data_IF_645295729205
#
_entry.id   IF_645295729205
#
_cell.length_a   1.000
_cell.length_b   1.000
_cell.length_c   1.000
_cell.angle_alpha   90.00
_cell.angle_beta   90.00
_cell.angle_gamma   90.00
#
_symmetry.space_group_name_H-M   'P 1'
#
loop_
_entity.id
_entity.type
_entity.pdbx_description
1 polymer ?
#
# COMPACT_ATOMS: atom_id res chain seq x y z
N UNK A 1 -40.99 20.33 -5.31
CA UNK A 1 -41.02 18.54 -5.40
C UNK A 1 -39.81 18.66 -4.49
N UNK A 2 -39.78 17.99 -3.16
CA UNK A 2 -38.90 17.71 -2.26
C UNK A 2 -37.73 16.58 -2.92
N UNK A 3 -36.61 16.55 -3.41
CA UNK A 3 -35.98 15.39 -4.05
C UNK A 3 -35.49 14.62 -2.64
N UNK A 4 -36.17 13.78 -1.84
CA UNK A 4 -35.63 12.76 -0.74
C UNK A 4 -34.01 12.44 -1.06
N UNK A 5 -33.16 12.81 -0.56
CA UNK A 5 -31.68 11.96 -0.73
C UNK A 5 -31.85 10.77 -0.28
N UNK A 6 -32.42 9.95 -1.17
CA UNK A 6 -31.93 8.45 -0.31
C UNK A 6 -30.67 8.05 0.23
N UNK A 7 -30.37 8.08 1.52
CA UNK A 7 -29.22 7.52 2.02
C UNK A 7 -28.76 6.37 1.68
N UNK A 8 -27.73 5.91 1.02
CA UNK A 8 -27.50 5.24 0.32
C UNK A 8 -27.24 4.02 1.65
N UNK A 9 -27.80 3.27 1.81
CA UNK A 9 -27.70 1.96 2.91
C UNK A 9 -26.44 1.02 2.35
N UNK A 10 -25.61 1.86 3.49
CA UNK A 10 -24.21 1.39 3.81
C UNK A 10 -23.75 -0.11 5.07
N UNK A 11 -23.97 -1.27 4.81
CA UNK A 11 -24.12 -2.68 5.02
C UNK A 11 -22.80 -2.13 5.83
N UNK A 12 -22.63 -2.06 7.29
CA UNK A 12 -21.53 -2.01 7.84
C UNK A 12 -21.30 -3.23 8.68
N UNK A 13 -19.99 -4.45 7.88
CA UNK A 13 -20.06 -5.43 8.61
C UNK A 13 -19.01 -5.12 10.01
N UNK A 14 -19.46 -6.50 10.90
CA UNK A 14 -18.43 -6.41 12.45
C UNK A 14 -17.15 -6.52 11.80
N UNK A 15 -16.28 -5.85 12.48
CA UNK A 15 -14.86 -6.37 12.01
C UNK A 15 -14.77 -7.57 12.75
N UNK A 16 -14.28 -8.37 11.64
CA UNK A 16 -13.53 -10.27 12.66
C UNK A 16 -11.89 -9.47 12.74
N UNK A 17 -11.05 -10.95 13.33
CA UNK A 17 -9.77 -10.85 13.66
C UNK A 17 -9.57 -11.39 12.24
N UNK A 18 -8.31 -11.15 12.15
CA UNK A 18 -7.83 -11.26 10.49
C UNK A 18 -7.08 -12.90 10.83
N UNK A 19 -7.69 -13.79 10.04
CA UNK A 19 -6.66 -14.98 10.20
C UNK A 19 -5.22 -15.00 9.22
N UNK A 20 -4.73 -14.18 9.28
CA UNK A 20 -3.12 -13.86 9.00
C UNK A 20 -2.12 -14.52 10.20
N UNK A 21 -1.65 -15.12 9.39
CA UNK A 21 -0.68 -15.84 10.47
C UNK A 21 0.94 -15.20 10.39
N UNK A 22 0.64 -13.80 11.05
CA UNK A 22 2.02 -13.09 10.88
C UNK A 22 2.52 -13.29 12.31
N UNK A 23 4.26 -13.65 12.18
CA UNK A 23 4.76 -14.21 13.24
C UNK A 23 5.14 -13.04 14.18
N UNK A 24 5.04 -13.61 15.58
CA UNK A 24 4.72 -12.68 16.68
C UNK A 24 5.81 -11.58 16.78
N UNK A 25 6.65 -10.87 15.96
CA UNK A 25 7.40 -9.96 16.44
C UNK A 25 7.41 -8.55 17.04
N UNK A 26 5.64 -7.98 16.62
CA UNK A 26 5.47 -7.07 17.24
C UNK A 26 3.95 -6.92 17.41
N UNK A 27 2.85 -6.87 18.56
CA UNK A 27 2.05 -6.57 18.60
C UNK A 27 1.30 -5.54 18.12
N UNK A 28 1.66 -4.65 17.95
CA UNK A 28 1.35 -3.74 17.41
C UNK A 28 1.22 -4.11 15.43
N UNK A 29 1.97 -4.55 14.82
CA UNK A 29 1.61 -4.99 13.70
C UNK A 29 0.10 -6.03 13.60
N UNK A 30 -0.17 -6.92 14.69
CA UNK A 30 -1.34 -7.47 14.58
C UNK A 30 -2.18 -6.78 14.52
N UNK A 31 -2.40 -5.76 15.65
CA UNK A 31 -3.55 -4.73 16.12
C UNK A 31 -3.76 -4.15 14.64
N UNK A 32 -2.30 -3.74 13.93
CA UNK A 32 -2.91 -2.66 12.99
C UNK A 32 -3.32 -4.00 11.24
N UNK A 33 -3.35 -5.16 11.53
CA UNK A 33 -3.70 -6.38 10.64
C UNK A 33 -5.32 -6.01 10.88
N UNK A 34 -5.50 -6.49 12.13
CA UNK A 34 -7.27 -6.41 12.26
C UNK A 34 -7.79 -5.20 12.39
N UNK A 35 -7.10 -4.45 12.56
CA UNK A 35 -7.93 -2.71 12.30
C UNK A 35 -8.42 -3.08 10.95
N UNK A 36 -7.01 -2.80 10.20
CA UNK A 36 -7.51 -2.56 8.62
C UNK A 36 -8.14 -3.92 7.80
N UNK A 37 -8.21 -5.05 8.95
CA UNK A 37 -9.29 -6.23 8.35
C UNK A 37 -8.60 -6.86 7.36
N UNK A 38 -7.16 -6.90 7.09
CA UNK A 38 -6.79 -7.69 6.00
C UNK A 38 -6.82 -9.04 6.36
N UNK A 39 -7.18 -10.15 5.64
CA UNK A 39 -6.92 -11.71 5.35
C UNK A 39 -6.60 -12.41 4.08
N UNK A 40 -6.18 -13.60 5.20
CA UNK A 40 -5.56 -14.30 3.40
C UNK A 40 -6.15 -14.20 2.71
N UNK A 41 -7.33 -13.93 2.15
CA UNK A 41 -8.61 -13.71 0.90
C UNK A 41 -7.24 -12.54 0.15
N UNK A 42 -7.39 -11.20 1.03
CA UNK A 42 -6.79 -10.38 0.53
C UNK A 42 -5.43 -10.36 -0.10
N UNK A 43 -4.72 -11.18 0.41
CA UNK A 43 -3.20 -11.45 -0.03
C UNK A 43 -3.33 -12.69 -1.32
N UNK A 44 -4.43 -13.12 -1.16
CA UNK A 44 -4.39 -13.99 -2.47
C UNK A 44 -4.85 -13.13 -3.44
N UNK A 45 -5.59 -11.70 -3.20
CA UNK A 45 -6.47 -10.85 -4.60
C UNK A 45 -5.11 -10.48 -4.58
N UNK A 46 -4.10 -9.90 -3.86
CA UNK A 46 -2.64 -8.82 -4.68
C UNK A 46 -2.00 -9.79 -5.30
N UNK A 47 -1.69 -11.69 -4.88
CA UNK A 47 -1.13 -12.01 -5.79
C UNK A 47 -1.76 -12.76 -7.14
N UNK A 48 -2.99 -12.32 -7.14
CA UNK A 48 -3.54 -12.88 -8.53
C UNK A 48 -3.51 -11.28 -9.22
N UNK A 49 -3.10 -10.71 -9.00
CA UNK A 49 -2.82 -9.34 -9.59
C UNK A 49 -0.58 -8.97 -9.78
N UNK A 50 -0.31 -9.77 -9.30
CA UNK A 50 1.32 -9.66 -9.75
C UNK A 50 2.33 -9.38 -10.49
N UNK A 51 1.61 -9.84 -11.70
CA UNK A 51 2.28 -9.95 -12.87
C UNK A 51 2.02 -8.35 -13.45
N UNK A 52 0.72 -8.01 -13.55
CA UNK A 52 0.21 -6.63 -13.66
C UNK A 52 0.80 -5.76 -13.05
N UNK A 53 1.12 -5.38 -11.75
CA UNK A 53 1.87 -5.01 -10.85
C UNK A 53 3.60 -4.80 -10.99
N UNK A 54 4.03 -5.83 -11.62
CA UNK A 54 5.81 -6.02 -11.73
C UNK A 54 5.64 -5.41 -13.56
N UNK A 55 4.54 -5.91 -14.63
CA UNK A 55 4.54 -5.50 -15.67
C UNK A 55 4.57 -3.68 -15.63
N UNK A 56 3.56 -3.47 -14.74
CA UNK A 56 3.19 -1.69 -14.71
C UNK A 56 4.07 -0.80 -13.52
N UNK A 57 5.02 -1.67 -13.05
CA UNK A 57 5.56 -1.00 -12.03
C UNK A 57 7.03 0.28 -12.24
N UNK A 58 7.26 0.27 -13.22
CA UNK A 58 8.04 1.69 -13.92
C UNK A 58 7.16 2.35 -14.51
N UNK A 59 5.86 1.78 -14.74
CA UNK A 59 5.05 3.28 -15.24
C UNK A 59 3.84 3.82 -14.23
N UNK A 60 3.78 3.05 -13.34
CA UNK A 60 3.58 3.70 -12.09
C UNK A 60 4.55 4.02 -11.21
N UNK A 61 5.69 3.94 -11.30
CA UNK A 61 6.55 4.85 -10.47
C UNK A 61 6.79 6.38 -11.33
N UNK A 62 6.69 5.93 -12.45
CA UNK A 62 7.09 7.27 -13.30
C UNK A 62 5.66 8.00 -13.13
N UNK A 63 4.37 8.01 -12.71
CA UNK A 63 3.25 8.95 -12.84
C UNK A 63 3.42 9.00 -11.35
N UNK A 64 3.79 8.22 -10.30
CA UNK A 64 4.07 9.21 -8.96
C UNK A 64 4.90 10.01 -9.15
N UNK A 65 6.41 9.86 -9.73
CA UNK A 65 6.86 10.80 -9.80
C UNK A 65 6.05 12.01 -10.27
N UNK A 66 5.85 12.15 -11.43
CA UNK A 66 5.23 12.85 -11.94
C UNK A 66 3.74 13.91 -11.25
N UNK A 67 3.27 13.30 -9.95
CA UNK A 67 2.26 13.48 -9.32
C UNK A 67 3.25 14.95 -8.07
N UNK A 68 4.26 14.25 -7.53
CA UNK A 68 5.27 14.65 -6.85
C UNK A 68 5.99 15.76 -7.56
N UNK A 69 5.79 15.85 -8.81
CA UNK A 69 6.20 16.99 -9.48
C UNK A 69 5.41 18.14 -9.24
N UNK A 70 4.08 18.36 -9.41
CA UNK A 70 3.14 19.05 -10.01
C UNK A 70 2.67 20.35 -8.73
N UNK A 71 2.95 19.70 -7.16
CA UNK A 71 2.90 20.93 -6.25
C UNK A 71 4.08 21.25 -5.83
N UNK A 72 4.54 23.15 -5.55
CA UNK A 72 5.65 23.05 -5.57
C UNK A 72 6.84 22.39 -4.08
N UNK A 73 5.47 22.26 -3.28
CA UNK A 73 6.31 22.03 -1.29
C UNK A 73 6.67 20.43 -1.89
N UNK A 74 5.85 19.84 -2.44
CA UNK A 74 6.43 18.28 -2.69
C UNK A 74 8.01 18.24 -3.69
N UNK A 75 7.49 18.83 -4.80
CA UNK A 75 8.52 18.92 -5.62
C UNK A 75 9.88 19.75 -4.81
N UNK A 76 10.26 20.28 -3.83
CA UNK A 76 11.35 21.48 -3.14
C UNK A 76 11.35 20.04 -2.42
N UNK A 77 10.68 19.48 -1.33
CA UNK A 77 11.39 18.18 -0.70
C UNK A 77 11.96 16.77 -1.21
N UNK A 78 11.20 17.13 -2.36
CA UNK A 78 11.66 15.79 -3.54
C UNK A 78 13.33 16.05 -3.76
N UNK A 79 13.41 17.13 -4.57
CA UNK A 79 14.45 17.89 -5.61
C UNK A 79 15.95 18.07 -3.98
N UNK A 80 15.35 18.44 -2.49
CA UNK A 80 16.62 18.21 -1.94
C UNK A 80 16.83 16.93 -1.14
N UNK A 81 15.82 16.04 -1.37
CA UNK A 81 15.88 14.37 -0.44
C UNK A 81 16.61 13.22 -1.40
N UNK A 82 16.45 13.43 -3.03
CA UNK A 82 16.75 12.71 -3.85
C UNK A 82 16.86 13.17 -5.21
N UNK A 83 16.75 11.93 -6.44
CA UNK A 83 16.74 12.00 -7.71
C UNK A 83 15.27 11.46 -8.39
N UNK A 84 15.45 11.94 -9.37
CA UNK A 84 14.68 11.09 -10.87
C UNK A 84 14.99 9.56 -10.44
N UNK A 85 16.27 9.23 -10.94
CA UNK A 85 16.78 7.53 -10.96
C UNK A 85 16.65 6.76 -10.01
N UNK A 86 17.22 7.85 -8.84
CA UNK A 86 17.05 6.78 -7.59
C UNK A 86 15.37 6.64 -6.89
N UNK A 87 14.68 7.62 -7.24
CA UNK A 87 13.58 7.25 -6.50
C UNK A 87 12.64 6.34 -7.62
N UNK A 88 12.90 6.31 -8.91
CA UNK A 88 11.97 5.30 -9.62
C UNK A 88 12.70 3.87 -9.36
N UNK A 89 13.91 3.55 -9.13
CA UNK A 89 14.57 2.59 -8.79
C UNK A 89 13.85 1.67 -7.50
N UNK A 90 13.74 2.86 -6.40
CA UNK A 90 13.34 2.41 -5.20
C UNK A 90 11.83 2.06 -5.06
N UNK A 91 11.01 3.20 -5.66
CA UNK A 91 9.19 2.97 -5.93
C UNK A 91 9.12 1.40 -7.16
N UNK A 92 9.88 1.45 -7.38
CA UNK A 92 9.75 0.01 -8.65
C UNK A 92 9.84 -0.97 -7.33
N UNK A 93 10.91 -1.40 -6.80
CA UNK A 93 11.33 -2.08 -6.04
C UNK A 93 10.27 -2.30 -4.86
N UNK A 94 9.59 -1.07 -4.53
CA UNK A 94 8.40 -1.10 -3.15
C UNK A 94 7.19 -2.25 -3.93
N UNK A 95 7.27 -1.61 -5.01
CA UNK A 95 5.66 -2.05 -5.53
C UNK A 95 5.70 -3.31 -5.89
N UNK A 96 7.45 -4.34 -6.13
CA UNK A 96 7.15 -5.61 -6.28
C UNK A 96 7.08 -6.27 -5.33
N UNK A 97 7.75 -5.61 -4.50
CA UNK A 97 7.66 -6.67 -2.76
C UNK A 97 6.15 -6.35 -2.37
N UNK A 98 5.69 -5.68 -2.91
CA UNK A 98 3.96 -5.27 -2.17
C UNK A 98 3.17 -6.74 -3.19
N UNK A 99 4.00 -6.62 -4.47
CA UNK A 99 2.90 -8.05 -5.13
C UNK A 99 3.29 -9.12 -4.89
N UNK A 100 4.56 -9.34 -4.18
CA UNK A 100 4.29 -10.73 -3.39
C UNK A 100 3.39 -11.48 -2.33
N UNK A 101 2.71 -10.20 -1.95
CA UNK A 101 1.64 -11.00 -1.03
C UNK A 101 1.85 -11.46 0.44
N UNK A 102 3.31 -11.03 0.53
CA UNK A 102 3.39 -11.66 2.07
C UNK A 102 3.95 -10.65 2.99
N UNK A 103 3.29 -10.90 4.40
CA UNK A 103 3.52 -9.81 5.46
C UNK A 103 4.20 -10.72 6.49
N UNK A 104 5.86 -10.51 5.98
CA UNK A 104 6.96 -11.37 7.01
C UNK A 104 7.24 -10.31 7.79
N UNK A 105 8.83 -10.82 8.58
CA UNK A 105 9.62 -10.22 9.71
C UNK A 105 10.36 -8.93 8.50
N UNK A 106 10.58 -9.70 7.32
CA UNK A 106 11.73 -8.55 6.30
C UNK A 106 10.83 -8.03 5.78
N UNK A 107 9.29 -7.79 5.01
CA UNK A 107 8.64 -6.97 4.91
C UNK A 107 8.32 -6.13 6.06
N UNK A 108 8.03 -6.09 6.99
CA UNK A 108 7.84 -5.25 7.89
C UNK A 108 8.83 -4.44 8.22
N UNK A 109 10.49 -5.28 8.52
CA UNK A 109 11.79 -3.97 8.52
C UNK A 109 11.41 -3.49 7.85
N UNK A 110 11.62 -3.79 6.32
CA UNK A 110 11.56 -2.61 5.03
C UNK A 110 10.78 -1.53 5.59
N UNK A 111 9.34 -1.92 5.46
CA UNK A 111 8.63 -0.89 5.82
C UNK A 111 8.95 0.15 6.55
N UNK A 112 9.60 -0.22 7.97
CA UNK A 112 10.30 0.69 8.94
C UNK A 112 11.22 1.59 8.42
N UNK A 113 12.16 0.92 7.55
CA UNK A 113 13.16 2.06 7.40
C UNK A 113 12.73 2.79 6.57
N UNK A 114 11.09 3.07 5.41
CA UNK A 114 10.67 3.89 4.79
C UNK A 114 9.95 4.92 5.80
N UNK A 115 9.31 4.66 6.54
CA UNK A 115 8.54 5.21 7.37
C UNK A 115 8.87 5.95 8.54
#
# INVERSE_FOLDING_TARGET
MVHLFKRKLVTVHESEVSDLNVRETEHLTIDLINHLQLNEQDLHHIASIKDIIIDQAESIANRHYQLIMKAAETREIFQNATAYDRWINVFTSYLNELARAEIDDTHVKKLKTIG
#
